data_IF_487966926329
#
_entry.id   IF_487966926329
#
_cell.length_a   1.000
_cell.length_b   1.000
_cell.length_c   1.000
_cell.angle_alpha   90.00
_cell.angle_beta   90.00
_cell.angle_gamma   90.00
#
_symmetry.space_group_name_H-M   'P 1'
#
loop_
_entity.id
_entity.type
_entity.pdbx_description
1 polymer ?
#
# COMPACT_ATOMS: atom_id res chain seq x y z
N UNK A 1 80.58 -0.55 12.82
CA UNK A 1 79.41 -1.38 12.67
C UNK A 1 78.36 -0.85 11.95
N UNK A 2 78.25 -0.32 10.45
CA UNK A 2 77.22 0.38 9.76
C UNK A 2 75.74 -0.16 10.21
N UNK A 3 75.07 0.28 10.79
CA UNK A 3 73.77 -0.56 11.21
C UNK A 3 72.91 -0.47 9.52
N UNK A 4 72.96 -0.92 8.46
CA UNK A 4 71.94 -0.88 7.56
C UNK A 4 70.71 -1.09 7.48
N UNK A 5 70.04 0.41 7.92
CA UNK A 5 68.39 0.47 8.23
C UNK A 5 67.96 -0.46 7.13
N UNK A 6 67.07 -1.20 7.36
CA UNK A 6 66.78 -2.40 6.22
C UNK A 6 65.09 -1.32 5.86
N UNK A 7 65.13 -1.00 4.45
CA UNK A 7 63.58 -0.16 4.28
C UNK A 7 62.35 -1.16 4.39
N UNK A 8 61.40 -0.64 5.18
CA UNK A 8 60.28 -0.86 5.10
C UNK A 8 59.57 -1.03 4.00
N UNK A 9 59.64 -2.36 3.07
CA UNK A 9 58.86 -2.14 2.00
C UNK A 9 57.88 -2.75 1.92
N UNK A 10 56.78 -2.36 1.01
CA UNK A 10 55.28 -2.85 0.87
C UNK A 10 55.29 -4.06 0.12
N UNK A 11 54.43 -5.18 0.48
CA UNK A 11 53.98 -6.11 -0.60
C UNK A 11 53.78 -5.29 -2.20
N UNK A 12 54.19 -6.40 -2.87
CA UNK A 12 53.34 -6.30 -4.62
C UNK A 12 52.64 -6.78 -5.06
N UNK A 13 51.51 -6.15 -6.07
CA UNK A 13 50.99 -7.24 -6.73
C UNK A 13 49.92 -7.70 -5.96
N UNK A 14 49.21 -7.16 -5.54
CA UNK A 14 47.62 -7.56 -4.66
C UNK A 14 46.72 -8.45 -5.50
N UNK A 15 46.41 -9.50 -5.59
CA UNK A 15 45.42 -10.22 -6.61
C UNK A 15 44.47 -10.80 -5.74
N UNK A 16 43.59 -10.93 -6.52
CA UNK A 16 42.33 -11.37 -5.45
C UNK A 16 41.78 -12.88 -6.70
N UNK A 17 41.27 -14.06 -6.13
CA UNK A 17 41.09 -15.15 -6.81
C UNK A 17 40.22 -15.78 -6.16
N UNK A 18 39.93 -16.86 -6.99
CA UNK A 18 39.03 -17.97 -6.37
C UNK A 18 38.31 -17.64 -5.46
N UNK A 19 36.76 -16.38 -6.33
CA UNK A 19 35.65 -15.74 -5.66
C UNK A 19 34.98 -16.82 -5.40
N UNK A 20 34.06 -16.71 -4.16
CA UNK A 20 32.91 -17.77 -4.43
C UNK A 20 31.70 -16.56 -2.83
N UNK A 21 30.82 -16.91 -2.84
CA UNK A 21 29.69 -16.08 -2.22
C UNK A 21 30.38 -15.59 -1.04
N UNK A 22 30.93 -16.89 0.22
CA UNK A 22 31.51 -16.30 1.30
C UNK A 22 33.17 -16.28 1.69
N UNK A 23 33.68 -16.39 0.27
CA UNK A 23 35.02 -16.28 0.15
C UNK A 23 35.85 -15.81 -0.90
N UNK A 24 37.08 -15.70 -0.80
CA UNK A 24 38.02 -15.18 -1.72
C UNK A 24 39.30 -15.27 -1.29
N UNK A 25 40.46 -15.72 -1.99
CA UNK A 25 42.15 -15.80 -2.17
C UNK A 25 42.57 -14.26 -2.69
N UNK A 26 42.92 -14.20 -1.32
CA UNK A 26 44.28 -12.81 -1.76
C UNK A 26 45.81 -13.36 -2.08
N UNK A 27 46.52 -12.90 -2.84
CA UNK A 27 48.07 -13.58 -3.35
C UNK A 27 48.71 -12.16 -3.60
N UNK A 28 49.74 -12.04 -3.07
CA UNK A 28 50.85 -11.03 -3.37
C UNK A 28 52.03 -11.16 -3.14
N UNK A 29 53.16 -10.50 -3.75
CA UNK A 29 54.10 -10.70 -4.10
C UNK A 29 55.33 -10.23 -3.03
N UNK A 30 56.18 -10.88 -2.06
CA UNK A 30 56.86 -10.75 -0.72
C UNK A 30 57.81 -10.08 -1.47
N UNK A 31 57.78 -8.68 -0.68
CA UNK A 31 58.81 -7.81 -0.55
C UNK A 31 60.32 -8.15 -0.94
N UNK A 32 61.37 -7.35 -1.00
CA UNK A 32 62.70 -7.67 -1.28
C UNK A 32 63.44 -7.82 0.03
N UNK A 33 62.75 -6.88 0.92
CA UNK A 33 63.36 -7.00 2.65
C UNK A 33 62.62 -8.24 3.20
N UNK A 34 62.85 -9.21 3.95
CA UNK A 34 62.17 -9.93 4.56
C UNK A 34 61.69 -9.62 5.45
N UNK A 35 60.70 -9.79 5.33
CA UNK A 35 59.25 -9.58 6.18
C UNK A 35 58.80 -10.90 7.03
N UNK A 36 58.41 -10.13 8.66
CA UNK A 36 58.76 -11.13 9.36
C UNK A 36 57.04 -11.76 9.50
N UNK A 37 56.21 -11.29 8.83
CA UNK A 37 54.52 -11.87 8.44
C UNK A 37 53.75 -10.49 7.74
N UNK A 38 53.00 -10.74 7.52
CA UNK A 38 51.80 -9.80 6.98
C UNK A 38 50.44 -10.16 7.64
N UNK A 39 50.47 -8.55 7.86
CA UNK A 39 48.47 -8.35 8.90
C UNK A 39 47.53 -7.88 7.41
N UNK A 40 46.63 -8.92 7.66
CA UNK A 40 45.50 -8.44 6.25
C UNK A 40 44.17 -7.78 7.38
N UNK A 41 44.03 -6.86 6.74
CA UNK A 41 42.75 -5.98 7.21
C UNK A 41 41.64 -5.87 6.03
N UNK A 42 39.83 -6.31 6.42
CA UNK A 42 39.42 -6.04 5.52
C UNK A 42 38.15 -5.27 6.20
N UNK A 43 37.58 -4.71 5.24
CA UNK A 43 36.06 -4.38 5.63
C UNK A 43 35.03 -4.04 4.74
N UNK A 44 33.81 -4.27 4.80
CA UNK A 44 32.90 -3.71 3.61
C UNK A 44 33.01 -2.91 2.97
N UNK A 45 32.46 -2.04 2.23
CA UNK A 45 32.66 -0.74 1.62
C UNK A 45 31.29 -0.18 1.56
N UNK A 46 30.22 -1.01 2.01
CA UNK A 46 28.85 -0.43 1.63
C UNK A 46 28.05 -0.17 2.96
N UNK A 47 28.63 -0.96 4.09
CA UNK A 47 28.79 -1.10 5.91
C UNK A 47 30.07 -0.69 6.45
N UNK A 48 30.67 0.17 6.83
CA UNK A 48 31.83 0.04 7.29
C UNK A 48 31.17 0.10 9.02
N UNK A 49 31.42 -1.66 8.99
CA UNK A 49 31.24 -2.55 10.05
C UNK A 49 32.67 -2.39 11.13
N UNK A 50 33.47 -3.35 12.00
CA UNK A 50 34.74 -3.55 12.53
C UNK A 50 35.69 -3.99 11.74
N UNK A 51 36.63 -3.61 11.67
CA UNK A 51 37.40 -3.87 10.94
C UNK A 51 37.77 -5.13 10.78
N UNK A 52 38.00 -5.98 10.52
CA UNK A 52 38.26 -8.03 10.52
C UNK A 52 39.85 -8.05 10.38
N UNK A 53 40.64 -8.80 10.60
CA UNK A 53 41.78 -8.54 11.13
C UNK A 53 42.49 -10.12 11.23
N UNK A 54 43.45 -10.32 10.28
CA UNK A 54 44.35 -11.66 10.36
C UNK A 54 45.55 -11.44 10.27
N UNK A 55 46.52 -12.09 10.43
CA UNK A 55 47.94 -12.28 10.63
C UNK A 55 48.85 -13.30 10.16
N UNK A 56 49.52 -13.00 8.95
CA UNK A 56 50.03 -14.67 8.66
C UNK A 56 51.87 -14.22 8.96
N UNK A 57 52.36 -15.84 8.97
CA UNK A 57 53.72 -15.53 8.85
C UNK A 57 54.71 -15.31 7.82
N UNK A 58 55.83 -15.35 7.81
CA UNK A 58 56.75 -14.48 6.79
C UNK A 58 56.89 -15.48 5.58
N UNK A 59 56.55 -16.64 5.13
CA UNK A 59 56.94 -17.71 4.15
C UNK A 59 55.35 -17.62 3.67
N UNK A 60 54.17 -16.90 4.17
CA UNK A 60 53.01 -17.02 3.73
C UNK A 60 53.04 -16.04 2.50
N UNK A 61 53.02 -15.82 1.61
CA UNK A 61 52.31 -15.16 0.34
C UNK A 61 50.30 -15.08 -0.59
N UNK A 62 49.55 -15.98 0.06
CA UNK A 62 48.26 -16.51 -0.33
C UNK A 62 47.45 -16.71 1.20
N UNK A 63 46.34 -15.71 1.40
CA UNK A 63 45.41 -15.93 2.21
C UNK A 63 43.63 -16.16 1.78
N UNK A 64 43.04 -17.31 2.66
CA UNK A 64 41.71 -17.25 1.89
C UNK A 64 41.13 -16.85 3.12
N UNK A 65 40.46 -15.55 2.73
CA UNK A 65 39.12 -15.44 3.88
C UNK A 65 38.33 -15.62 3.31
N UNK A 66 37.42 -16.01 4.99
CA UNK A 66 36.73 -17.18 5.46
C UNK A 66 35.57 -15.88 5.76
N UNK A 67 34.11 -16.53 5.78
CA UNK A 67 33.09 -15.89 6.64
C UNK A 67 32.38 -14.43 5.79
N UNK A 68 32.86 -14.45 4.59
CA UNK A 68 32.81 -12.96 4.08
C UNK A 68 31.29 -12.75 3.63
N UNK A 69 30.18 -12.33 4.15
CA UNK A 69 29.22 -11.65 3.33
C UNK A 69 28.90 -11.75 1.85
N UNK A 70 27.96 -12.31 1.14
CA UNK A 70 27.73 -12.58 -0.18
C UNK A 70 27.49 -11.44 -1.13
N UNK A 71 27.43 -10.98 -1.89
CA UNK A 71 27.20 -9.71 -2.64
C UNK A 71 27.66 -8.65 -2.29
N UNK A 72 28.88 -8.52 -1.18
CA UNK A 72 29.36 -7.36 -0.37
C UNK A 72 31.16 -7.08 -1.12
N UNK A 73 31.39 -5.90 -1.66
CA UNK A 73 32.40 -5.48 -2.08
C UNK A 73 33.27 -4.96 -0.98
N UNK A 74 34.31 -5.61 -0.56
CA UNK A 74 35.51 -5.40 0.23
C UNK A 74 36.77 -4.50 0.01
N UNK A 75 36.92 -3.52 0.96
CA UNK A 75 38.29 -2.94 1.14
C UNK A 75 39.46 -3.86 1.43
N UNK A 76 40.34 -4.12 1.30
CA UNK A 76 41.10 -5.40 1.97
C UNK A 76 42.41 -5.04 1.63
N UNK A 77 43.57 -4.78 2.93
CA UNK A 77 44.28 -4.07 3.26
C UNK A 77 45.69 -5.25 3.64
N UNK A 78 47.00 -5.16 2.79
CA UNK A 78 48.02 -6.28 3.55
C UNK A 78 49.12 -4.91 3.91
N UNK A 79 49.71 -5.45 4.71
CA UNK A 79 50.74 -4.93 5.33
C UNK A 79 51.57 -5.72 5.72
N UNK A 80 52.82 -5.26 5.90
CA UNK A 80 54.58 -6.05 6.25
C UNK A 80 54.81 -6.00 7.15
N UNK A 81 54.75 -6.77 8.01
CA UNK A 81 55.68 -6.36 8.89
C UNK A 81 57.18 -6.99 9.52
N UNK A 82 57.52 -5.65 10.11
CA UNK A 82 59.15 -6.13 10.15
C UNK A 82 59.70 -5.54 11.84
N UNK A 83 60.69 -6.34 12.17
CA UNK A 83 61.33 -5.91 13.61
C UNK A 83 61.10 -4.08 13.92
N UNK A 84 61.73 -3.30 12.90
CA UNK A 84 61.59 -1.95 13.17
C UNK A 84 60.20 -1.08 12.65
N UNK A 85 59.23 -2.03 12.62
CA UNK A 85 57.97 -1.06 12.25
C UNK A 85 56.81 -1.57 10.75
N UNK A 86 56.19 -1.44 10.80
CA UNK A 86 55.44 -2.02 9.36
C UNK A 86 55.57 -0.95 8.24
N UNK A 87 55.41 -1.79 7.07
CA UNK A 87 55.44 -0.93 5.82
C UNK A 87 53.73 -0.09 5.37
N UNK A 88 54.17 0.35 4.51
CA UNK A 88 52.81 1.39 3.69
C UNK A 88 51.84 0.14 3.21
N UNK A 89 50.39 0.17 3.71
CA UNK A 89 49.40 -0.50 3.34
C UNK A 89 49.08 -0.75 1.84
N UNK A 90 49.49 -2.30 1.03
CA UNK A 90 48.72 -2.29 -0.06
C UNK A 90 47.14 -2.38 -0.09
N UNK A 91 46.47 -1.60 -0.53
CA UNK A 91 45.08 -1.84 -1.00
C UNK A 91 44.39 -2.66 -2.12
N UNK A 92 43.35 -3.61 -1.93
CA UNK A 92 42.53 -3.99 -3.28
C UNK A 92 41.09 -3.90 -2.52
N UNK A 93 40.41 -3.99 -3.74
CA UNK A 93 39.00 -4.65 -3.92
C UNK A 93 38.47 -5.22 -4.14
N UNK A 94 37.82 -6.25 -3.80
CA UNK A 94 37.50 -7.83 -3.46
C UNK A 94 35.49 -7.58 -3.70
N UNK A 95 35.51 -8.52 -4.51
CA UNK A 95 33.67 -8.60 -4.37
C UNK A 95 33.09 -10.07 -4.14
N UNK A 96 32.91 -10.22 -3.36
CA UNK A 96 31.78 -11.78 -3.24
C UNK A 96 30.96 -12.13 -4.23
N UNK A 97 30.75 -13.63 -4.63
CA UNK A 97 29.33 -13.58 -5.72
C UNK A 97 28.09 -13.32 -4.47
N UNK A 98 27.12 -12.47 -5.91
CA UNK A 98 26.00 -12.46 -5.11
C UNK A 98 24.52 -14.03 -4.55
N UNK A 99 24.42 -14.38 -3.60
CA UNK A 99 23.99 -16.07 -2.89
C UNK A 99 22.37 -15.02 -2.90
N UNK A 100 21.79 -14.94 -4.15
CA UNK A 100 20.21 -14.29 -4.01
C UNK A 100 19.43 -14.26 -5.45
N UNK A 101 18.06 -14.64 -5.40
CA UNK A 101 17.23 -15.43 -6.26
C UNK A 101 17.21 -13.84 -7.24
N UNK A 102 17.12 -14.66 -8.66
CA UNK A 102 16.88 -13.67 -9.71
C UNK A 102 15.59 -13.56 -10.41
N UNK A 103 14.94 -12.69 -10.84
CA UNK A 103 13.57 -12.69 -11.41
C UNK A 103 12.23 -13.08 -9.89
N UNK A 104 12.60 -12.19 -9.37
CA UNK A 104 11.58 -12.55 -7.92
C UNK A 104 10.58 -11.58 -8.54
N UNK A 105 9.21 -12.26 -8.68
CA UNK A 105 7.92 -11.11 -8.77
C UNK A 105 6.59 -12.07 -8.00
N UNK A 106 5.66 -11.21 -7.75
CA UNK A 106 4.68 -11.73 -7.48
C UNK A 106 3.21 -11.93 -8.61
N UNK A 107 2.57 -13.16 -8.49
CA UNK A 107 1.52 -13.40 -9.21
C UNK A 107 0.32 -13.75 -8.39
N UNK A 108 -1.15 -14.00 -9.26
CA UNK A 108 -2.23 -14.50 -8.77
C UNK A 108 -2.28 -13.31 -7.02
N UNK A 109 -2.48 -12.25 -7.55
CA UNK A 109 -2.98 -11.11 -6.28
C UNK A 109 -4.05 -11.18 -5.82
N UNK A 110 -4.27 -11.64 -5.05
CA UNK A 110 -6.01 -11.41 -4.28
C UNK A 110 -5.92 -10.66 -3.03
N UNK A 111 -7.56 -10.81 -2.45
CA UNK A 111 -7.61 -9.59 -1.70
C UNK A 111 -7.08 -10.78 0.16
N UNK A 112 -7.06 -11.58 0.04
CA UNK A 112 -6.22 -12.85 1.12
C UNK A 112 -4.99 -13.27 1.14
N UNK A 113 -4.49 -13.17 -0.41
CA UNK A 113 -3.71 -14.26 -0.79
C UNK A 113 -2.83 -13.50 -1.89
N UNK A 114 -1.64 -13.91 -2.07
CA UNK A 114 -0.86 -13.25 -3.23
C UNK A 114 0.07 -14.56 -3.41
N UNK A 115 0.78 -14.78 -4.17
CA UNK A 115 1.90 -15.48 -5.05
C UNK A 115 3.21 -15.08 -5.55
N UNK A 116 3.95 -16.00 -5.00
CA UNK A 116 5.72 -15.27 -5.79
C UNK A 116 6.25 -15.91 -5.98
N UNK A 117 7.32 -16.12 -6.94
CA UNK A 117 7.75 -16.82 -7.97
C UNK A 117 9.32 -16.02 -8.49
N UNK A 118 10.07 -17.38 -7.92
CA UNK A 118 11.38 -16.77 -8.93
C UNK A 118 12.51 -17.74 -9.56
N UNK A 119 13.60 -17.63 -9.82
CA UNK A 119 14.56 -18.45 -10.97
C UNK A 119 14.85 -19.48 -9.67
N UNK A 120 15.20 -20.73 -9.79
CA UNK A 120 16.00 -21.40 -8.56
C UNK A 120 17.29 -21.25 -9.38
N UNK A 121 18.06 -21.09 -8.42
CA UNK A 121 19.50 -21.28 -8.12
C UNK A 121 20.15 -23.00 -8.30
N UNK A 122 21.02 -22.70 -9.48
CA UNK A 122 22.11 -24.59 -9.39
C UNK A 122 22.63 -24.49 -7.78
N UNK A 123 22.71 -25.56 -7.05
CA UNK A 123 23.19 -25.94 -5.64
C UNK A 123 22.51 -25.58 -4.78
N UNK A 124 21.44 -24.24 -5.04
CA UNK A 124 20.84 -24.05 -3.47
C UNK A 124 19.88 -25.29 -2.85
N UNK A 125 19.93 -25.34 -1.31
CA UNK A 125 19.76 -26.21 -0.99
C UNK A 125 18.60 -26.24 0.07
N UNK A 126 18.39 -24.70 0.46
CA UNK A 126 17.08 -23.94 1.14
C UNK A 126 16.51 -22.69 0.57
N UNK A 127 15.68 -22.55 0.45
CA UNK A 127 14.97 -21.28 0.15
C UNK A 127 14.02 -21.04 1.74
N UNK A 128 14.36 -19.47 1.84
CA UNK A 128 13.73 -18.88 3.20
C UNK A 128 12.95 -17.65 2.66
N UNK A 129 11.72 -17.98 2.37
CA UNK A 129 10.83 -17.16 1.70
C UNK A 129 9.76 -16.36 2.98
N UNK A 130 9.92 -14.95 3.24
CA UNK A 130 9.24 -14.19 4.12
C UNK A 130 8.65 -13.10 3.81
N UNK A 131 7.20 -13.33 3.88
CA UNK A 131 6.36 -11.84 3.85
C UNK A 131 5.93 -11.00 5.02
N UNK A 132 6.25 -9.98 5.20
CA UNK A 132 5.87 -8.96 6.09
C UNK A 132 5.02 -7.61 5.70
N UNK A 133 4.13 -7.32 6.17
CA UNK A 133 3.35 -6.45 6.67
C UNK A 133 3.67 -5.13 6.63
N UNK A 134 3.65 -3.97 5.94
CA UNK A 134 4.86 -2.67 6.27
C UNK A 134 3.64 -1.55 7.21
N UNK A 135 2.09 -2.00 7.49
CA UNK A 135 1.42 -1.77 8.21
C UNK A 135 1.12 -2.30 9.55
N UNK A 136 0.80 -3.68 9.88
CA UNK A 136 0.58 -3.74 10.85
C UNK A 136 1.38 -5.05 10.96
N UNK A 137 2.64 -5.35 10.89
CA UNK A 137 3.22 -6.15 11.24
C UNK A 137 3.41 -7.46 10.96
N UNK A 138 2.14 -7.80 10.65
CA UNK A 138 1.93 -9.23 10.37
C UNK A 138 2.86 -10.21 9.24
N UNK A 139 3.81 -11.21 10.07
CA UNK A 139 4.96 -11.76 9.19
C UNK A 139 4.35 -13.14 9.19
N UNK A 140 4.38 -13.77 8.24
CA UNK A 140 4.90 -15.50 7.49
C UNK A 140 6.04 -15.25 6.89
N UNK A 141 6.44 -17.08 7.37
CA UNK A 141 7.93 -16.99 6.71
C UNK A 141 7.62 -18.73 6.72
N UNK A 142 8.37 -19.24 5.09
CA UNK A 142 8.05 -20.78 4.80
C UNK A 142 9.37 -20.92 4.41
N UNK A 143 10.25 -22.37 4.72
CA UNK A 143 11.21 -22.53 4.09
C UNK A 143 11.14 -23.76 3.62
N UNK A 144 11.92 -23.50 2.10
CA UNK A 144 11.18 -24.63 0.92
C UNK A 144 12.43 -25.26 0.79
N UNK A 145 12.52 -26.38 -0.30
CA UNK A 145 13.60 -27.28 -0.28
C UNK A 145 14.52 -26.70 -1.91
N UNK A 146 15.43 -26.66 -2.32
CA UNK A 146 16.63 -25.68 -3.32
C UNK A 146 15.36 -26.48 -4.37
N UNK A 147 15.02 -27.19 -4.91
CA UNK A 147 14.05 -27.18 -6.01
C UNK A 147 12.57 -26.02 -6.39
N UNK A 148 12.31 -25.56 -5.47
CA UNK A 148 11.28 -24.63 -5.15
C UNK A 148 11.54 -23.03 -5.85
N UNK A 149 10.84 -22.93 -6.52
CA UNK A 149 10.78 -21.79 -7.19
C UNK A 149 9.29 -20.78 -7.39
N UNK A 150 8.84 -21.47 -6.49
CA UNK A 150 7.26 -20.25 -6.02
C UNK A 150 6.55 -20.71 -4.85
N UNK A 151 5.64 -19.85 -4.08
CA UNK A 151 5.20 -20.04 -3.42
C UNK A 151 4.26 -19.12 -2.93
N UNK A 152 3.09 -19.33 -2.19
CA UNK A 152 1.53 -18.87 -1.98
C UNK A 152 1.48 -18.15 -0.77
N UNK A 153 0.88 -17.05 -0.16
CA UNK A 153 0.60 -17.08 1.05
C UNK A 153 -0.87 -16.79 1.06
N UNK A 154 -1.33 -16.87 2.52
CA UNK A 154 -2.67 -17.16 2.83
C UNK A 154 -2.88 -16.15 3.68
N UNK A 155 -4.15 -16.00 4.37
CA UNK A 155 -4.72 -15.20 5.68
C UNK A 155 -3.81 -13.63 5.61
N UNK A 156 -3.93 -13.10 4.19
CA UNK A 156 -3.65 -11.92 3.77
C UNK A 156 -4.35 -10.69 4.44
N UNK A 157 -4.50 -9.55 5.00
CA UNK A 157 -5.17 -8.52 5.04
C UNK A 157 -5.42 -7.97 3.64
N UNK A 158 -6.71 -7.25 3.05
CA UNK A 158 -7.30 -6.88 1.76
C UNK A 158 -6.37 -5.45 1.51
N UNK A 159 -5.85 -4.59 0.89
CA UNK A 159 -5.89 -3.70 0.58
C UNK A 159 -4.57 -3.12 1.51
N UNK A 160 -3.68 -4.22 1.79
CA UNK A 160 -2.71 -3.99 2.69
C UNK A 160 -1.16 -4.39 1.51
N UNK A 161 -0.22 -3.35 2.08
CA UNK A 161 1.02 -3.99 1.65
C UNK A 161 2.14 -4.60 2.05
N UNK A 162 2.78 -5.49 1.40
CA UNK A 162 3.74 -6.60 1.92
C UNK A 162 4.85 -6.31 1.53
N UNK A 163 6.00 -6.89 2.15
CA UNK A 163 7.65 -6.61 1.62
C UNK A 163 7.47 -8.40 1.68
N UNK A 164 7.94 -8.61 0.79
CA UNK A 164 8.45 -10.02 0.45
C UNK A 164 10.11 -9.80 0.29
N UNK A 165 10.36 -11.15 1.21
CA UNK A 165 12.13 -11.06 1.11
C UNK A 165 12.37 -12.55 1.00
N UNK A 166 13.15 -13.30 -0.34
CA UNK A 166 14.11 -14.48 0.05
C UNK A 166 15.27 -14.44 -0.20
N UNK A 167 15.81 -15.24 1.13
CA UNK A 167 16.92 -15.66 1.00
C UNK A 167 17.31 -17.25 0.97
N UNK A 168 18.33 -17.00 0.26
CA UNK A 168 19.00 -18.18 -0.35
C UNK A 168 19.83 -19.02 0.93
N UNK A 169 19.64 -20.25 0.82
CA UNK A 169 20.27 -20.86 1.97
C UNK A 169 21.02 -21.64 0.67
N UNK A 170 22.91 -22.01 0.55
CA UNK A 170 23.54 -23.09 0.08
C UNK A 170 24.41 -24.17 1.55
N UNK A 171 24.33 -24.90 1.61
CA UNK A 171 24.96 -26.03 2.70
C UNK A 171 24.44 -25.04 3.77
N UNK A 172 25.88 -24.03 4.58
CA UNK A 172 26.23 -23.38 5.58
C UNK A 172 25.94 -22.38 5.61
N UNK A 173 25.46 -21.47 4.16
CA UNK A 173 25.78 -20.21 3.94
C UNK A 173 24.30 -19.62 3.50
N UNK A 174 23.86 -19.00 3.86
CA UNK A 174 22.85 -17.91 3.51
C UNK A 174 23.22 -16.56 3.20
N UNK A 175 22.60 -16.16 2.16
CA UNK A 175 22.79 -14.55 1.45
C UNK A 175 21.85 -13.58 1.40
N UNK A 176 21.64 -12.44 1.04
CA UNK A 176 21.09 -11.56 1.02
C UNK A 176 19.84 -12.17 1.14
N UNK A 177 19.31 -11.04 1.42
CA UNK A 177 17.41 -11.18 1.46
C UNK A 177 17.21 -10.57 0.03
N UNK A 178 16.63 -11.05 -0.95
CA UNK A 178 16.25 -10.39 -2.31
C UNK A 178 14.75 -9.86 -1.68
N UNK A 179 14.04 -8.58 -1.93
CA UNK A 179 13.06 -8.36 -1.64
C UNK A 179 12.26 -7.13 -2.32
N UNK A 180 11.03 -7.57 -2.95
CA UNK A 180 9.59 -6.70 -3.57
C UNK A 180 8.93 -6.54 -2.62
N UNK A 181 8.20 -5.07 -2.99
CA UNK A 181 6.76 -5.03 -2.67
C UNK A 181 5.78 -5.29 -3.54
N UNK A 182 4.63 -5.41 -2.95
CA UNK A 182 3.22 -5.28 -3.39
C UNK A 182 2.46 -5.73 -2.60
N UNK A 183 0.93 -4.79 -3.31
CA UNK A 183 -0.40 -4.45 -2.05
C UNK A 183 -1.23 -5.99 -2.66
N UNK A 184 -1.98 -6.39 -1.63
CA UNK A 184 -2.92 -7.04 -2.19
C UNK A 184 -4.40 -6.57 -2.13
N UNK A 185 -5.23 -6.80 -3.29
CA UNK A 185 -6.83 -6.55 -3.48
C UNK A 185 -7.61 -6.07 -2.50
N UNK A 186 -8.80 -4.89 -2.73
CA UNK A 186 -9.60 -4.45 -1.93
C UNK A 186 -10.36 -5.97 -1.72
N UNK A 187 -11.01 -6.14 -0.78
CA UNK A 187 -11.94 -7.23 -0.13
C UNK A 187 -13.08 -7.08 -0.90
N UNK A 188 -13.53 -8.00 -1.24
CA UNK A 188 -14.78 -8.29 -2.17
C UNK A 188 -15.97 -7.42 -1.01
N UNK A 189 -16.17 -6.37 -2.54
CA UNK A 189 -18.23 -5.87 -1.54
C UNK A 189 -18.63 -6.70 -1.31
N UNK A 190 -19.31 -6.81 -0.70
CA UNK A 190 -20.56 -7.81 -0.37
C UNK A 190 -21.74 -7.35 -1.12
N UNK A 191 -21.98 -8.11 -2.00
CA UNK A 191 -23.30 -7.77 -2.61
C UNK A 191 -24.40 -6.68 -1.60
N UNK A 192 -25.11 -6.26 -1.73
CA UNK A 192 -26.08 -5.48 -1.30
C UNK A 192 -26.97 -6.82 -0.86
N UNK A 193 -27.21 -6.86 0.89
CA UNK A 193 -28.03 -8.53 1.26
C UNK A 193 -29.59 -7.59 0.54
N UNK A 194 -30.19 -8.47 -0.21
CA UNK A 194 -31.68 -8.58 -1.22
C UNK A 194 -32.51 -8.67 0.60
N UNK A 195 -33.07 -7.36 0.09
CA UNK A 195 -33.48 -7.21 1.72
C UNK A 195 -34.58 -7.86 1.70
N UNK A 196 -34.87 -8.81 2.71
CA UNK A 196 -35.66 -9.91 2.99
C UNK A 196 -37.19 -9.65 2.05
N UNK A 197 -37.35 -10.22 0.96
CA UNK A 197 -38.09 -10.34 0.54
C UNK A 197 -39.55 -9.94 0.87
N UNK A 198 -40.18 -9.02 1.08
CA UNK A 198 -41.09 -8.59 1.86
C UNK A 198 -42.47 -8.73 1.62
N UNK A 199 -42.77 -9.95 2.40
CA UNK A 199 -44.04 -10.75 2.23
C UNK A 199 -45.07 -9.82 1.34
N UNK A 200 -45.37 -10.56 -0.06
CA UNK A 200 -46.17 -9.91 -1.06
C UNK A 200 -47.05 -8.89 -0.62
N UNK A 201 -46.61 -7.86 -0.78
CA UNK A 201 -47.43 -6.44 -0.37
C UNK A 201 -49.19 -6.90 -0.15
N UNK A 202 -49.78 -6.84 0.54
CA UNK A 202 -50.82 -7.40 1.06
C UNK A 202 -51.79 -6.51 -0.38
N UNK A 203 -52.66 -7.66 -0.68
CA UNK A 203 -53.25 -7.60 -2.11
C UNK A 203 -54.57 -6.28 -1.55
N UNK A 204 -54.39 -5.20 -1.83
CA UNK A 204 -55.57 -4.12 -1.85
C UNK A 204 -56.59 -4.50 -2.20
N UNK A 205 -57.66 -4.78 -1.54
CA UNK A 205 -58.95 -4.89 -2.03
C UNK A 205 -59.53 -3.37 -3.20
N UNK A 206 -60.24 -3.72 -3.69
CA UNK A 206 -60.45 -2.56 -4.94
C UNK A 206 -61.40 -1.40 -4.22
N UNK A 207 -60.77 -0.37 -4.57
CA UNK A 207 -60.98 0.75 -3.65
C UNK A 207 -62.68 1.04 -3.63
N UNK A 208 -63.17 0.58 -1.97
CA UNK A 208 -64.51 1.20 -1.74
C UNK A 208 -64.64 2.08 -2.22
N UNK A 209 -65.64 2.85 -2.24
CA UNK A 209 -66.27 4.11 -3.03
C UNK A 209 -66.12 4.90 -1.30
N UNK A 210 -65.40 4.93 -0.50
CA UNK A 210 -65.33 6.19 0.46
C UNK A 210 -64.30 6.82 0.41
N UNK A 211 -63.57 7.59 -0.41
CA UNK A 211 -62.66 8.54 -0.88
C UNK A 211 -63.20 9.42 -1.63
N UNK A 212 -64.34 9.92 -2.28
CA UNK A 212 -64.82 10.74 -2.60
C UNK A 212 -64.51 12.12 -1.95
N UNK A 213 -64.30 12.69 -1.05
CA UNK A 213 -64.36 13.68 0.26
C UNK A 213 -63.33 14.20 1.29
N UNK A 214 -62.28 13.75 1.38
CA UNK A 214 -61.52 14.45 2.05
C UNK A 214 -60.94 15.43 1.79
N UNK A 215 -60.54 16.42 2.62
CA UNK A 215 -59.94 17.32 2.45
C UNK A 215 -58.44 17.74 3.26
N UNK A 216 -57.65 17.64 2.74
CA UNK A 216 -56.08 17.52 3.70
C UNK A 216 -55.86 18.87 3.37
N UNK A 217 -55.11 19.99 4.36
CA UNK A 217 -54.21 20.51 4.31
C UNK A 217 -52.98 20.11 4.56
N UNK A 218 -51.83 20.81 2.87
CA UNK A 218 -50.36 20.51 3.40
C UNK A 218 -50.07 21.67 3.40
N UNK A 219 -48.71 21.53 4.50
CA UNK A 219 -47.87 22.56 4.84
C UNK A 219 -46.40 22.15 4.58
N UNK A 220 -45.81 23.18 2.91
CA UNK A 220 -44.44 22.10 3.59
C UNK A 220 -42.83 23.41 4.31
N UNK A 221 -42.36 22.98 4.93
CA UNK A 221 -41.53 23.13 5.61
C UNK A 221 -39.55 23.30 4.82
N UNK A 222 -39.82 24.01 4.24
CA UNK A 222 -37.99 23.57 3.67
C UNK A 222 -37.34 24.55 3.97
N UNK A 223 -35.55 23.55 4.98
CA UNK A 223 -35.04 24.17 5.54
C UNK A 223 -33.80 24.67 4.56
N UNK A 224 -33.46 25.60 4.19
CA UNK A 224 -32.21 26.46 3.68
C UNK A 224 -30.72 26.72 4.31
N UNK A 225 -30.60 25.51 5.16
CA UNK A 225 -28.76 25.15 5.21
C UNK A 225 -28.22 25.93 3.90
N UNK A 226 -26.99 26.87 4.31
CA UNK A 226 -26.05 27.36 3.01
C UNK A 226 -25.22 25.73 2.64
N UNK A 227 -25.67 25.41 1.53
CA UNK A 227 -25.24 24.74 0.41
C UNK A 227 -26.48 24.80 -0.93
N UNK A 228 -27.40 24.96 -0.89
CA UNK A 228 -28.38 24.62 -1.92
C UNK A 228 -28.15 25.94 -2.85
N UNK A 229 -27.25 25.51 -4.28
CA UNK A 229 -27.19 25.59 -5.23
C UNK A 229 -28.20 25.81 -6.68
N UNK A 230 -28.76 26.51 -7.06
CA UNK A 230 -29.70 26.71 -7.75
C UNK A 230 -30.06 25.68 -8.63
N UNK A 231 -29.12 24.40 -9.10
CA UNK A 231 -29.36 23.18 -9.35
C UNK A 231 -30.39 22.40 -8.35
N UNK A 232 -30.06 22.31 -7.06
CA UNK A 232 -30.55 22.11 -6.05
C UNK A 232 -31.65 22.35 -5.74
N UNK A 233 -32.24 24.15 -5.83
CA UNK A 233 -33.17 24.30 -5.76
C UNK A 233 -34.00 23.84 -6.72
N UNK A 234 -33.89 23.86 -8.06
CA UNK A 234 -34.67 23.10 -8.92
C UNK A 234 -34.76 21.77 -8.87
N UNK A 235 -34.41 20.81 -8.41
CA UNK A 235 -34.50 19.55 -7.77
C UNK A 235 -35.77 19.57 -6.48
N UNK A 236 -35.68 20.20 -5.61
CA UNK A 236 -36.38 20.68 -4.67
C UNK A 236 -38.02 21.30 -5.15
N UNK A 237 -37.84 21.98 -6.26
CA UNK A 237 -39.14 22.94 -7.20
C UNK A 237 -39.64 21.70 -7.54
N UNK A 238 -39.19 21.02 -8.41
CA UNK A 238 -40.04 19.51 -9.02
C UNK A 238 -40.47 18.79 -8.53
N UNK A 239 -39.48 18.33 -7.16
CA UNK A 239 -39.94 17.45 -6.31
C UNK A 239 -41.91 18.07 -5.76
N UNK A 240 -41.56 19.02 -5.22
CA UNK A 240 -42.80 19.82 -4.08
C UNK A 240 -43.86 20.49 -5.70
N UNK A 241 -43.70 20.21 -6.86
CA UNK A 241 -44.26 20.27 -8.32
C UNK A 241 -44.91 19.03 -8.27
N UNK A 242 -44.56 17.66 -8.33
CA UNK A 242 -44.22 16.35 -8.77
C UNK A 242 -45.49 15.84 -7.53
N UNK A 243 -45.18 16.65 -6.10
CA UNK A 243 -45.78 15.87 -4.97
C UNK A 243 -47.22 16.75 -5.10
N UNK A 244 -47.34 18.05 -5.06
CA UNK A 244 -48.25 18.49 -5.55
C UNK A 244 -49.39 18.43 -6.75
N UNK A 245 -48.83 17.89 -7.80
CA UNK A 245 -49.53 17.57 -8.80
C UNK A 245 -49.92 16.36 -8.57
N UNK A 246 -50.43 15.21 -8.13
CA UNK A 246 -50.86 14.28 -7.66
C UNK A 246 -52.22 14.94 -6.60
N UNK A 247 -52.40 16.03 -6.60
CA UNK A 247 -53.67 16.69 -5.72
C UNK A 247 -54.76 17.50 -6.58
N UNK A 248 -55.98 16.57 -6.16
CA UNK A 248 -57.41 17.05 -7.81
C UNK A 248 -57.37 18.23 -7.85
N UNK A 249 -57.32 19.05 -6.69
CA UNK A 249 -58.64 20.65 -6.33
C UNK A 249 -57.42 21.23 -5.30
N UNK A 250 -57.45 21.98 -5.97
CA UNK A 250 -56.22 22.76 -5.45
C UNK A 250 -57.05 24.82 -5.35
N UNK A 251 -57.40 25.05 -4.19
CA UNK A 251 -57.88 26.18 -4.06
C UNK A 251 -58.48 26.18 -2.73
N UNK A 252 -59.17 27.56 -2.87
CA UNK A 252 -60.20 28.16 -1.30
C UNK A 252 -60.93 27.04 -0.91
N UNK A 253 -61.68 26.00 -1.71
CA UNK A 253 -62.71 25.32 -1.97
C UNK A 253 -62.22 23.88 -2.28
N UNK A 254 -60.94 23.75 -2.03
CA UNK A 254 -60.10 21.97 -2.07
C UNK A 254 -59.43 22.35 -1.59
N UNK A 255 -58.00 21.57 -2.09
CA UNK A 255 -57.01 21.51 -1.04
C UNK A 255 -55.61 22.62 -0.99
N UNK A 256 -55.28 23.12 0.44
CA UNK A 256 -54.58 24.50 0.48
C UNK A 256 -53.18 23.93 0.62
N UNK A 257 -52.68 24.60 -0.30
CA UNK A 257 -50.96 23.98 -0.37
C UNK A 257 -50.81 25.70 0.61
N UNK A 258 -49.59 25.56 1.52
CA UNK A 258 -49.14 26.66 2.17
C UNK A 258 -47.18 26.15 1.98
N UNK A 259 -46.19 27.06 1.90
CA UNK A 259 -44.97 26.81 1.55
C UNK A 259 -44.31 27.71 2.52
N UNK A 260 -43.68 27.31 3.33
CA UNK A 260 -42.70 28.50 4.10
C UNK A 260 -41.34 27.88 4.45
N UNK A 261 -40.69 29.12 3.42
CA UNK A 261 -39.44 28.78 3.59
C UNK A 261 -39.09 29.37 4.47
N UNK A 262 -37.52 28.54 5.40
CA UNK A 262 -36.56 29.68 6.40
C UNK A 262 -35.25 29.84 5.71
N UNK A 263 -35.34 30.91 5.84
CA UNK A 263 -33.79 31.37 5.01
C UNK A 263 -32.78 32.15 6.43
N UNK A 264 -31.87 31.61 6.57
CA UNK A 264 -30.85 31.95 7.23
C UNK A 264 -29.82 33.03 7.08
N UNK A 265 -30.27 34.13 6.63
CA UNK A 265 -29.14 35.33 6.54
C UNK A 265 -29.52 36.40 4.75
N UNK A 266 -30.38 37.44 4.95
CA UNK A 266 -30.12 38.69 4.46
C UNK A 266 -28.96 38.89 3.13
N UNK A 267 -28.53 37.97 2.52
CA UNK A 267 -28.21 38.43 1.29
C UNK A 267 -28.92 38.10 -0.47
N UNK A 268 -29.93 37.44 -0.35
CA UNK A 268 -30.36 37.17 -1.34
C UNK A 268 -31.75 37.37 -1.57
N UNK A 269 -32.21 38.31 -0.74
CA UNK A 269 -33.28 39.44 -0.46
C UNK A 269 -33.78 40.11 -2.01
N UNK A 270 -32.74 40.82 -2.31
CA UNK A 270 -32.69 41.67 -3.43
C UNK A 270 -33.25 41.19 -4.86
N UNK A 271 -32.91 39.83 -5.33
CA UNK A 271 -33.18 39.41 -6.23
C UNK A 271 -34.78 38.92 -6.66
N UNK A 272 -35.47 38.07 -5.83
CA UNK A 272 -36.96 37.33 -5.91
C UNK A 272 -37.93 38.34 -5.50
N UNK A 273 -37.79 39.72 -5.93
CA UNK A 273 -39.19 40.39 -5.70
C UNK A 273 -39.33 40.99 -6.69
N UNK A 274 -39.04 40.61 -8.06
CA UNK A 274 -39.89 40.66 -8.99
C UNK A 274 -40.25 40.03 -9.67
N UNK A 275 -39.44 38.32 -9.76
CA UNK A 275 -40.06 37.57 -10.97
C UNK A 275 -41.23 36.79 -10.11
N UNK A 276 -41.72 36.28 -8.76
CA UNK A 276 -42.22 36.08 -8.39
C UNK A 276 -43.74 36.97 -7.90
N UNK A 277 -44.18 37.62 -8.92
CA UNK A 277 -45.53 38.56 -9.07
C UNK A 277 -46.37 38.03 -10.29
N UNK A 278 -45.83 37.57 -10.30
CA UNK A 278 -46.43 36.99 -12.33
C UNK A 278 -46.64 35.23 -12.48
N UNK A 279 -46.94 34.48 -11.36
CA UNK A 279 -46.81 33.08 -11.85
C UNK A 279 -48.15 32.73 -10.82
N UNK A 280 -49.43 33.24 -12.04
CA UNK A 280 -50.58 32.47 -11.34
C UNK A 280 -50.65 31.52 -12.29
N UNK A 281 -50.62 30.26 -12.07
CA UNK A 281 -50.35 29.22 -12.58
C UNK A 281 -51.58 28.48 -12.51
N UNK A 282 -52.46 28.93 -13.39
CA UNK A 282 -53.52 27.76 -14.29
C UNK A 282 -53.12 26.74 -14.62
N UNK A 283 -54.13 25.76 -14.56
CA UNK A 283 -53.68 24.38 -15.74
C UNK A 283 -53.46 23.53 -14.99
N UNK A 284 -54.25 21.98 -15.35
CA UNK A 284 -55.62 21.77 -16.34
C UNK A 284 -55.62 19.29 -15.46
N UNK A 285 -56.49 19.52 -15.74
CA UNK A 285 -57.22 18.36 -14.88
C UNK A 285 -55.78 17.08 -15.47
N UNK A 286 -55.59 15.70 -14.35
CA UNK A 286 -56.07 14.23 -14.30
C UNK A 286 -56.06 13.68 -12.97
N UNK A 287 -56.62 12.76 -13.15
CA UNK A 287 -57.54 12.06 -11.79
C UNK A 287 -57.01 11.03 -10.57
N UNK A 288 -57.17 10.97 -9.52
CA UNK A 288 -56.54 9.90 -8.35
C UNK A 288 -56.48 9.13 -7.95
N UNK A 289 -55.34 8.59 -7.16
CA UNK A 289 -55.66 7.55 -6.10
C UNK A 289 -55.76 7.36 -4.01
N UNK A 290 -56.90 7.62 -3.68
CA UNK A 290 -56.90 6.98 -2.09
C UNK A 290 -56.10 7.42 -0.81
N UNK A 291 -57.31 8.25 -0.33
CA UNK A 291 -56.45 9.47 1.06
C UNK A 291 -56.69 7.69 2.41
N UNK A 292 -56.07 8.36 3.19
CA UNK A 292 -56.36 8.14 4.78
C UNK A 292 -54.68 8.77 5.24
N UNK A 293 -54.94 10.25 5.60
CA UNK A 293 -54.33 10.91 6.55
C UNK A 293 -54.69 11.90 7.15
N UNK A 294 -54.22 12.09 8.38
CA UNK A 294 -54.38 13.21 9.61
C UNK A 294 -54.71 14.79 9.16
N UNK A 295 -55.02 15.37 9.68
CA UNK A 295 -55.75 16.40 9.05
C UNK A 295 -54.31 17.76 8.97
N UNK A 296 -53.33 17.19 9.48
CA UNK A 296 -51.81 18.29 9.07
C UNK A 296 -50.88 17.05 9.06
N UNK A 297 -50.37 17.34 7.71
CA UNK A 297 -49.00 16.20 7.41
C UNK A 297 -48.26 17.37 7.23
N UNK A 298 -47.34 17.31 7.79
CA UNK A 298 -45.85 18.13 8.10
C UNK A 298 -45.07 17.43 7.57
N UNK A 299 -44.16 17.60 5.98
CA UNK A 299 -43.37 17.16 5.73
C UNK A 299 -42.05 18.28 5.76
N UNK A 300 -40.90 17.54 6.54
CA UNK A 300 -39.74 18.51 6.63
C UNK A 300 -38.81 17.70 5.66
N UNK A 301 -38.88 18.74 4.80
CA UNK A 301 -37.71 18.34 3.48
C UNK A 301 -36.33 18.68 3.58
N UNK A 302 -35.53 17.59 4.21
CA UNK A 302 -33.55 18.02 3.94
C UNK A 302 -33.05 17.30 3.08
N UNK A 303 -31.89 18.02 2.96
CA UNK A 303 -31.12 17.92 1.92
C UNK A 303 -30.53 16.15 1.54
N UNK A 304 -30.96 15.34 2.84
CA UNK A 304 -30.28 13.82 2.95
C UNK A 304 -31.60 12.92 2.33
N UNK A 305 -32.38 13.47 1.75
CA UNK A 305 -33.62 12.56 1.43
C UNK A 305 -33.28 12.50 -0.72
N UNK A 306 -32.57 13.26 -0.77
CA UNK A 306 -32.19 13.53 -2.29
C UNK A 306 -31.24 12.62 -3.05
N UNK A 307 -30.39 11.97 -2.25
CA UNK A 307 -29.38 10.91 -3.02
C UNK A 307 -30.52 9.95 -3.49
#
# INVERSE_FOLDING_TARGET
MMFVAVPLLSPGNLRVSEEWYNRFRLTWDPPQSPAVGYRIAYQPLDDPGPVLETTVGEDVNSQLLLSLQSGTEYSVQVTATYPAGQSEPLLVNAKTLFLGVSGLSTYQVRPYSLCVQWQPLLHATLYRVSIQSTLNGQRQEVSLGGGASRQCFYDLTPSSQYQISVHTQMQEIEGPSVSITDMTMPAPTLAPTELPATEAPPTIPPAKEVCKEAKADLAFLVDGSWSIGDDNFMKITRFLYSTMGSLDLIGPDGTQVSHVATLRSFITSRRISEEERKSKIVMNKVYPVACNVSPFLYLLITENVLN
#
